data_IF_147762964438
#
_entry.id   IF_147762964438
#
_cell.length_a   1.000
_cell.length_b   1.000
_cell.length_c   1.000
_cell.angle_alpha   90.00
_cell.angle_beta   90.00
_cell.angle_gamma   90.00
#
_symmetry.space_group_name_H-M   'P 1'
#
loop_
_entity.id
_entity.type
_entity.pdbx_description
1 polymer ?
#
# COMPACT_ATOMS: atom_id res chain seq x y z
N UNK A 1 14.46 -10.98 -14.79
CA UNK A 1 14.42 -10.10 -14.20
C UNK A 1 15.23 -9.68 -12.90
N UNK A 2 14.96 -8.30 -12.91
CA UNK A 2 15.63 -7.84 -11.30
C UNK A 2 14.51 -8.75 -10.27
N UNK A 3 15.72 -9.10 -9.66
CA UNK A 3 15.13 -10.20 -8.15
C UNK A 3 13.90 -9.10 -7.28
N UNK A 4 13.03 -10.00 -7.08
CA UNK A 4 12.03 -9.74 -5.94
C UNK A 4 13.29 -9.59 -4.56
N UNK A 5 13.49 -8.36 -4.34
CA UNK A 5 14.71 -7.95 -3.46
C UNK A 5 13.90 -7.64 -2.38
N UNK A 6 12.99 -6.39 -2.34
CA UNK A 6 12.59 -6.47 -1.05
C UNK A 6 11.60 -8.03 -0.41
N UNK A 7 10.89 -8.33 -1.40
CA UNK A 7 10.36 -9.74 -0.95
C UNK A 7 11.54 -10.50 -0.35
N UNK A 8 12.82 -10.97 -0.78
CA UNK A 8 13.59 -11.71 -0.50
C UNK A 8 14.31 -11.19 1.19
N UNK A 9 14.08 -9.64 1.19
CA UNK A 9 14.78 -9.16 2.52
C UNK A 9 13.52 -9.75 3.70
N UNK A 10 12.38 -9.33 3.24
CA UNK A 10 11.38 -10.19 4.14
C UNK A 10 11.33 -11.28 4.55
N UNK A 11 11.28 -12.11 3.60
CA UNK A 11 12.00 -13.85 3.89
C UNK A 11 12.76 -13.77 4.86
N UNK A 12 14.17 -13.51 4.58
CA UNK A 12 15.28 -13.38 5.23
C UNK A 12 15.26 -13.21 6.52
N UNK A 13 14.55 -12.29 6.89
CA UNK A 13 13.71 -11.64 8.14
C UNK A 13 12.77 -12.90 8.66
N UNK A 14 11.96 -13.06 8.48
CA UNK A 14 11.10 -13.67 8.76
C UNK A 14 11.81 -15.45 9.18
N UNK A 15 12.44 -15.84 8.17
CA UNK A 15 13.51 -16.90 8.64
C UNK A 15 14.76 -16.66 9.16
N UNK A 16 15.08 -15.34 10.37
CA UNK A 16 16.05 -15.42 10.98
C UNK A 16 17.49 -15.27 10.44
N UNK A 17 17.36 -15.26 8.86
CA UNK A 17 19.04 -15.17 8.23
C UNK A 17 19.03 -13.74 7.41
N UNK A 18 18.14 -12.63 8.22
CA UNK A 18 18.42 -11.14 7.22
C UNK A 18 19.73 -10.49 7.83
N UNK A 19 20.39 -10.59 7.45
CA UNK A 19 21.48 -9.64 6.54
C UNK A 19 21.36 -7.89 6.38
N UNK A 20 21.76 -7.24 7.21
CA UNK A 20 21.07 -5.89 6.82
C UNK A 20 22.63 -5.21 6.38
N UNK A 21 22.29 -4.24 5.61
CA UNK A 21 20.74 -3.07 5.24
C UNK A 21 20.05 -3.67 4.36
N UNK A 22 18.61 -3.60 4.49
CA UNK A 22 18.23 -3.02 3.44
C UNK A 22 17.88 -1.48 3.33
N UNK A 23 18.25 -1.47 2.15
CA UNK A 23 18.30 -0.09 1.40
C UNK A 23 17.20 0.44 0.27
N UNK A 24 16.71 1.38 0.36
CA UNK A 24 16.04 2.31 -0.24
C UNK A 24 16.46 3.94 -0.94
N UNK A 25 17.08 3.61 -2.15
CA UNK A 25 17.15 4.33 -3.47
C UNK A 25 16.12 5.02 -4.33
N UNK A 26 16.29 6.79 -4.10
CA UNK A 26 15.47 7.03 -4.57
C UNK A 26 16.11 8.95 -5.45
N UNK A 27 15.60 9.50 -6.31
CA UNK A 27 15.65 10.23 -6.77
C UNK A 27 15.51 11.48 -6.57
N UNK A 28 15.43 12.34 -4.85
CA UNK A 28 16.21 13.06 -4.16
C UNK A 28 16.68 13.36 -3.36
N UNK A 29 17.58 12.56 -2.97
CA UNK A 29 18.49 12.10 -2.20
C UNK A 29 19.29 10.93 -1.82
N UNK A 30 20.02 11.15 -0.45
CA UNK A 30 20.48 9.73 -0.64
C UNK A 30 19.91 8.48 -0.53
N UNK A 31 20.96 6.92 -0.79
CA UNK A 31 20.14 5.96 -0.26
C UNK A 31 20.06 6.17 1.54
N UNK A 32 19.16 5.42 1.54
CA UNK A 32 18.70 5.37 3.15
C UNK A 32 18.02 3.84 3.58
N UNK A 33 18.21 3.61 4.93
CA UNK A 33 18.35 2.33 5.32
C UNK A 33 16.93 2.19 5.80
N UNK A 34 15.88 1.43 4.99
CA UNK A 34 14.68 0.94 5.35
C UNK A 34 14.89 0.04 6.30
N UNK A 35 14.30 0.10 7.51
CA UNK A 35 14.20 -0.83 8.87
C UNK A 35 13.67 -2.26 8.93
N UNK A 36 13.83 -3.45 8.27
CA UNK A 36 12.93 -4.48 7.75
C UNK A 36 11.72 -4.90 8.67
N UNK A 37 12.01 -4.68 10.45
CA UNK A 37 11.12 -4.87 11.23
C UNK A 37 9.84 -4.28 11.64
N UNK A 38 9.68 -2.87 10.42
CA UNK A 38 9.09 -2.35 10.40
C UNK A 38 7.59 -3.22 9.65
N UNK A 39 7.83 -3.40 8.20
CA UNK A 39 7.42 -5.02 7.72
C UNK A 39 6.66 -5.66 9.17
N UNK A 40 6.73 -5.84 10.10
CA UNK A 40 6.87 -7.30 11.00
C UNK A 40 6.29 -6.88 12.48
N UNK A 41 5.68 -5.84 12.16
CA UNK A 41 4.88 -4.62 13.47
C UNK A 41 3.65 -5.78 14.18
N UNK A 42 3.68 -5.84 15.28
CA UNK A 42 2.79 -6.66 16.07
C UNK A 42 1.71 -5.69 16.46
N UNK A 43 0.03 -6.34 16.92
CA UNK A 43 -1.08 -5.42 16.88
C UNK A 43 -0.75 -4.23 17.31
N UNK A 44 -0.14 -4.13 18.57
CA UNK A 44 0.46 -3.20 19.60
C UNK A 44 1.36 -2.18 19.31
N UNK A 45 2.06 -2.45 18.11
CA UNK A 45 2.95 -1.69 17.36
C UNK A 45 2.14 -0.62 16.16
N UNK A 46 1.38 -0.98 15.75
CA UNK A 46 0.60 -0.33 14.85
C UNK A 46 0.05 1.35 15.36
N UNK A 47 0.02 1.95 14.39
CA UNK A 47 -0.39 3.43 14.52
C UNK A 47 -2.23 3.64 14.05
N UNK A 48 -1.95 4.74 15.14
CA UNK A 48 -3.71 4.86 15.16
C UNK A 48 -4.36 5.24 14.09
N UNK A 49 -3.71 5.61 13.02
CA UNK A 49 -4.32 5.50 11.89
C UNK A 49 -4.35 3.90 11.18
N UNK A 50 -3.75 3.11 11.37
CA UNK A 50 -3.48 1.97 10.83
C UNK A 50 -4.60 1.18 11.80
N UNK A 51 -4.95 1.44 12.95
CA UNK A 51 -5.89 0.46 13.72
C UNK A 51 -7.33 1.45 13.57
N UNK A 52 -7.30 2.56 13.08
CA UNK A 52 -8.54 3.19 13.09
C UNK A 52 -9.09 2.56 11.27
N UNK A 53 -8.51 2.40 10.76
CA UNK A 53 -8.49 1.57 8.99
C UNK A 53 -8.79 0.39 9.30
N UNK A 54 -8.34 -0.25 10.56
CA UNK A 54 -8.73 -1.83 10.76
C UNK A 54 -9.75 -1.97 11.27
N UNK A 55 -10.87 -0.97 12.20
CA UNK A 55 -11.59 -0.65 12.58
C UNK A 55 -12.97 -0.40 11.67
N UNK A 56 -12.50 0.14 10.60
CA UNK A 56 -13.50 0.73 9.31
C UNK A 56 -13.65 -0.29 8.54
N UNK A 57 -12.80 -1.62 8.62
CA UNK A 57 -13.03 -2.62 7.60
C UNK A 57 -14.30 -3.21 8.06
N UNK A 58 -15.13 -3.62 6.71
CA UNK A 58 -16.23 -4.39 6.93
C UNK A 58 -16.88 -5.47 5.73
N UNK A 59 -17.29 -6.68 6.25
CA UNK A 59 -17.58 -7.54 5.03
C UNK A 59 -16.91 -8.33 4.96
N UNK A 60 -17.01 -8.72 3.22
CA UNK A 60 -15.57 -9.27 2.58
C UNK A 60 -14.48 -8.42 2.28
N UNK A 61 -13.26 -8.19 2.86
CA UNK A 61 -12.72 -7.46 3.20
C UNK A 61 -10.85 -8.08 1.58
N UNK A 62 -10.80 -7.15 0.70
CA UNK A 62 -9.42 -7.48 -0.06
C UNK A 62 -8.26 -6.64 0.53
N UNK A 63 -7.10 -7.30 1.31
CA UNK A 63 -5.81 -6.40 1.80
C UNK A 63 -4.76 -6.81 0.60
N UNK A 64 -4.65 -5.23 0.27
CA UNK A 64 -4.14 -4.80 -1.28
C UNK A 64 -2.33 -4.44 -1.11
N UNK A 65 -1.45 -5.36 -1.44
CA UNK A 65 0.24 -4.62 -0.66
C UNK A 65 0.12 -5.44 0.49
N UNK A 66 -0.99 -6.81 0.93
CA UNK A 66 -0.48 -6.93 2.12
C UNK A 66 1.03 -7.69 2.88
N UNK A 67 1.83 -7.22 1.91
CA UNK A 67 3.29 -7.32 2.75
C UNK A 67 3.66 -8.95 3.19
N UNK A 68 4.15 -8.39 4.39
CA UNK A 68 4.31 -9.50 5.45
C UNK A 68 2.72 -9.82 6.20
N UNK A 69 1.87 -9.57 5.70
CA UNK A 69 0.32 -9.74 6.09
C UNK A 69 0.06 -9.33 7.65
N UNK A 70 0.60 -8.39 7.89
CA UNK A 70 0.57 -7.83 9.57
C UNK A 70 -1.26 -7.59 9.60
N UNK A 71 -1.71 -6.63 8.53
CA UNK A 71 -2.98 -6.50 8.32
C UNK A 71 -4.24 -7.13 8.58
N UNK A 72 -3.72 -8.29 7.13
CA UNK A 72 -4.32 -9.28 6.85
C UNK A 72 -4.38 -10.34 8.30
N UNK A 73 -3.52 -10.75 8.95
CA UNK A 73 -3.52 -11.11 9.83
C UNK A 73 -4.77 -11.13 11.11
N UNK A 74 -4.45 -9.95 11.72
CA UNK A 74 -5.93 -9.13 12.46
C UNK A 74 -6.75 -9.13 12.04
N UNK A 75 -7.51 -8.43 10.52
CA UNK A 75 -8.35 -8.67 10.05
C UNK A 75 -9.18 -10.25 9.65
N UNK A 76 -8.72 -11.37 9.32
CA UNK A 76 -8.85 -12.77 8.89
C UNK A 76 -9.33 -12.87 10.20
N UNK A 77 -9.69 -13.39 11.71
CA UNK A 77 -10.13 -13.06 12.96
C UNK A 77 -11.43 -12.63 12.91
N UNK A 78 -11.57 -11.15 12.38
CA UNK A 78 -13.14 -10.51 12.09
C UNK A 78 -14.21 -10.66 10.97
N UNK A 79 -13.41 -10.83 9.64
CA UNK A 79 -13.72 -10.77 8.51
C UNK A 79 -13.32 -11.63 7.58
N UNK A 80 -14.12 -11.83 6.58
CA UNK A 80 -13.59 -12.61 5.33
C UNK A 80 -12.72 -11.78 4.88
N UNK A 81 -11.21 -12.10 5.02
CA UNK A 81 -10.03 -11.15 3.88
C UNK A 81 -9.23 -12.01 3.05
N UNK A 82 -9.06 -11.17 2.50
CA UNK A 82 -8.55 -12.29 1.30
C UNK A 82 -7.03 -10.94 1.38
N UNK A 83 -5.70 -11.54 1.37
CA UNK A 83 -4.19 -10.95 1.20
C UNK A 83 -4.10 -11.25 -0.27
N UNK A 84 -3.48 -10.01 -0.68
CA UNK A 84 -2.96 -10.03 -2.53
C UNK A 84 -1.60 -8.93 -2.59
N UNK A 85 -0.78 -9.55 -2.83
CA UNK A 85 0.06 -9.32 -2.76
C UNK A 85 1.10 -9.77 -4.58
N UNK A 86 2.34 -8.80 -5.25
CA UNK A 86 2.70 -9.43 -6.22
C UNK A 86 4.06 -10.01 -6.18
N UNK A 87 4.59 -10.24 -4.71
CA UNK A 87 5.77 -10.45 -4.10
C UNK A 87 5.48 -12.01 -4.31
N UNK A 88 5.56 -12.74 -4.80
CA UNK A 88 6.10 -14.29 -4.31
C UNK A 88 5.74 -14.62 -3.22
N UNK A 89 7.30 -13.95 -2.62
CA UNK A 89 8.21 -14.02 -1.28
C UNK A 89 7.77 -13.41 -0.45
N UNK A 90 7.18 -12.76 -0.31
CA UNK A 90 6.06 -12.14 0.97
C UNK A 90 4.67 -12.87 0.77
N UNK A 91 4.19 -13.28 -0.24
CA UNK A 91 3.15 -14.34 -0.25
C UNK A 91 3.46 -15.35 0.52
N UNK A 92 4.69 -15.70 0.83
CA UNK A 92 5.36 -17.26 1.28
C UNK A 92 5.43 -17.10 2.65
N UNK A 93 6.00 -15.69 2.90
CA UNK A 93 6.20 -15.06 4.18
C UNK A 93 4.95 -15.32 4.80
N UNK A 94 3.25 -14.44 4.48
CA UNK A 94 2.36 -14.35 4.55
C UNK A 94 1.92 -15.68 4.60
N UNK A 95 1.93 -17.12 3.82
CA UNK A 95 1.60 -18.29 4.66
C UNK A 95 2.26 -19.05 5.85
N UNK A 96 3.40 -18.82 5.97
CA UNK A 96 4.32 -18.92 7.28
C UNK A 96 3.92 -18.73 8.40
N UNK A 97 3.64 -17.04 8.21
CA UNK A 97 2.81 -16.30 9.33
C UNK A 97 1.12 -16.98 9.58
N UNK A 98 0.73 -17.79 8.95
CA UNK A 98 -0.68 -18.02 9.32
C UNK A 98 -1.92 -17.70 8.28
N UNK A 99 -1.69 -16.97 7.65
CA UNK A 99 -2.70 -16.11 6.48
C UNK A 99 -3.32 -16.86 5.69
N UNK A 100 -4.68 -16.74 6.07
CA UNK A 100 -5.66 -18.14 5.39
C UNK A 100 -5.86 -17.76 3.78
N UNK A 101 -6.01 -16.63 3.13
CA UNK A 101 -6.72 -16.26 1.66
C UNK A 101 -5.58 -15.42 1.15
N UNK A 102 -4.51 -16.07 0.12
CA UNK A 102 -3.65 -15.74 -0.23
C UNK A 102 -3.61 -15.20 -1.54
N UNK A 103 -3.33 -14.58 -2.13
CA UNK A 103 -3.43 -14.47 -3.90
C UNK A 103 -2.37 -13.51 -4.40
N UNK A 104 -1.70 -14.58 -4.87
CA UNK A 104 -0.32 -13.55 -5.46
C UNK A 104 -0.49 -13.20 -6.93
N UNK A 105 -1.04 -11.95 -7.41
CA UNK A 105 -1.12 -11.54 -8.32
C UNK A 105 -1.02 -9.82 -8.61
N UNK A 106 -0.41 -9.24 -9.70
CA UNK A 106 -0.56 -7.49 -9.49
C UNK A 106 -2.25 -7.16 -9.76
N UNK A 107 -2.46 -6.55 -8.58
CA UNK A 107 -3.89 -5.62 -8.63
C UNK A 107 -4.34 -5.45 -9.75
N UNK A 108 -3.74 -4.77 -10.93
CA UNK A 108 -4.60 -4.41 -12.12
C UNK A 108 -4.88 -5.44 -13.01
N UNK A 109 -3.88 -6.80 -12.89
CA UNK A 109 -4.58 -8.08 -13.37
C UNK A 109 -5.56 -8.71 -12.54
N UNK A 110 -6.01 -8.69 -11.21
CA UNK A 110 -6.54 -9.54 -10.50
C UNK A 110 -7.82 -9.38 -10.84
N UNK A 111 -8.23 -10.79 -11.44
CA UNK A 111 -10.29 -10.72 -11.83
C UNK A 111 -10.61 -11.47 -10.96
N UNK A 112 -10.97 -12.01 -9.77
CA UNK A 112 -11.24 -12.75 -8.73
C UNK A 112 -13.13 -13.11 -9.26
N UNK A 113 -13.96 -14.37 -9.03
CA UNK A 113 -15.29 -14.17 -9.07
C UNK A 113 -16.12 -13.61 -8.21
N UNK A 114 -15.23 -13.30 -7.09
CA UNK A 114 -15.92 -12.51 -5.84
C UNK A 114 -15.29 -10.78 -5.79
N UNK A 115 -16.41 -10.45 -5.14
CA UNK A 115 -16.67 -8.78 -5.20
C UNK A 115 -16.21 -8.61 -3.40
N UNK A 116 -16.05 -7.74 -3.08
CA UNK A 116 -15.30 -7.23 -1.81
C UNK A 116 -16.41 -5.65 -1.62
N UNK A 117 -16.44 -5.79 -0.19
CA UNK A 117 -17.46 -4.57 0.54
C UNK A 117 -16.46 -3.56 0.89
N UNK A 118 -15.07 -3.89 1.48
CA UNK A 118 -13.63 -2.94 1.80
C UNK A 118 -12.64 -3.31 0.81
N UNK A 119 -12.07 -2.43 0.11
CA UNK A 119 -10.48 -2.86 -0.32
C UNK A 119 -9.92 -2.21 0.93
N UNK A 120 -8.88 -2.25 1.20
CA UNK A 120 -7.88 -1.94 2.31
C UNK A 120 -6.41 -1.94 1.18
N UNK A 121 -5.82 -0.78 1.59
CA UNK A 121 -4.50 -0.29 0.47
C UNK A 121 -3.79 0.64 2.31
N UNK A 122 -2.84 -0.02 2.75
CA UNK A 122 -2.56 0.50 4.28
C UNK A 122 -1.16 1.08 3.54
N UNK A 123 -0.45 2.37 4.59
CA UNK A 123 1.37 2.28 4.54
C UNK A 123 1.51 2.88 3.33
N UNK A 124 1.62 4.34 3.00
CA UNK A 124 1.21 4.91 2.17
C UNK A 124 0.29 3.98 0.76
N UNK A 125 -0.98 3.41 1.17
CA UNK A 125 -1.48 2.51 0.09
C UNK A 125 -1.60 3.16 -1.93
N UNK A 126 -1.51 4.39 -1.91
CA UNK A 126 -1.45 5.25 -2.93
C UNK A 126 -0.35 4.24 -4.04
N UNK A 127 0.70 4.64 -3.14
CA UNK A 127 2.47 4.08 -3.98
C UNK A 127 2.27 3.42 -4.32
N UNK A 128 1.67 1.89 -4.34
CA UNK A 128 1.72 1.13 -5.53
C UNK A 128 1.20 1.50 -6.68
N UNK A 129 0.24 1.81 -6.66
CA UNK A 129 -0.01 2.64 -8.29
C UNK A 129 0.69 3.70 -8.89
N UNK A 130 1.76 4.16 -8.57
CA UNK A 130 3.11 4.76 -8.66
C UNK A 130 2.39 6.40 -9.66
N UNK A 131 1.77 6.57 -10.03
CA UNK A 131 1.40 7.87 -10.69
C UNK A 131 -0.20 7.92 -10.43
N UNK A 132 -0.39 9.40 -10.67
CA UNK A 132 -1.85 9.85 -10.56
C UNK A 132 -2.88 9.16 -11.85
N UNK A 133 -2.20 9.13 -12.73
CA UNK A 133 -3.27 8.47 -13.98
C UNK A 133 -3.27 6.78 -13.71
N UNK A 134 -2.21 6.01 -13.10
CA UNK A 134 -2.60 5.51 -12.86
C UNK A 134 -3.88 5.04 -11.00
N UNK A 135 -3.64 5.62 -10.55
CA UNK A 135 -4.68 5.77 -9.62
C UNK A 135 -6.16 5.80 -9.94
N UNK A 136 -5.98 6.63 -11.02
CA UNK A 136 -7.39 7.06 -11.78
C UNK A 136 -8.00 6.29 -12.39
N UNK A 137 -6.77 5.12 -13.09
CA UNK A 137 -7.05 4.26 -13.48
C UNK A 137 -7.43 3.04 -12.66
N UNK A 138 -6.83 2.71 -11.08
CA UNK A 138 -7.50 2.23 -10.56
C UNK A 138 -8.76 2.05 -10.21
N UNK A 139 -9.33 3.42 -10.01
CA UNK A 139 -10.66 3.79 -9.11
C UNK A 139 -11.58 3.33 -10.40
N UNK A 140 -11.62 3.19 -11.64
CA UNK A 140 -12.14 2.50 -12.61
C UNK A 140 -12.60 1.36 -12.30
N UNK A 141 -10.98 1.04 -12.23
CA UNK A 141 -10.78 -0.75 -12.21
C UNK A 141 -11.67 -1.56 -11.05
N UNK A 142 -11.18 -0.59 -9.86
CA UNK A 142 -11.75 -1.05 -8.56
C UNK A 142 -13.65 -1.13 -8.59
N UNK A 143 -14.29 -0.35 -8.96
CA UNK A 143 -15.52 -0.86 -9.35
C UNK A 143 -16.15 -2.05 -9.75
N UNK A 144 -15.24 -2.98 -10.35
CA UNK A 144 -15.19 -3.94 -10.77
C UNK A 144 -14.73 -5.40 -10.15
N UNK A 145 -13.86 -4.52 -8.79
CA UNK A 145 -14.15 -5.58 -7.69
C UNK A 145 -14.84 -5.74 -6.53
N UNK A 146 -15.18 -3.84 -6.25
CA UNK A 146 -16.51 -4.01 -5.42
C UNK A 146 -17.86 -4.54 -5.36
N UNK A 147 -18.12 -4.98 -3.93
CA UNK A 147 -19.57 -5.25 -3.95
C UNK A 147 -20.73 -4.14 -4.30
N UNK A 148 -21.88 -3.78 -4.44
CA UNK A 148 -22.90 -3.09 -3.73
C UNK A 148 -22.50 -2.48 -2.66
N UNK A 149 -22.31 -0.88 -2.69
CA UNK A 149 -21.98 -0.20 -1.34
C UNK A 149 -20.97 -0.36 -1.01
N UNK A 150 -19.90 -1.61 -2.00
CA UNK A 150 -18.11 -1.11 -1.35
C UNK A 150 -17.46 0.10 -1.50
N UNK A 151 -16.20 0.20 -0.72
CA UNK A 151 -15.60 1.11 -0.45
C UNK A 151 -14.03 0.85 -0.50
N UNK A 152 -13.04 1.71 -0.31
CA UNK A 152 -11.83 1.85 -0.22
C UNK A 152 -11.22 2.64 0.49
N UNK A 153 -10.70 1.83 1.28
CA UNK A 153 -9.95 3.03 2.88
C UNK A 153 -8.30 3.04 2.35
N UNK A 154 -8.07 4.11 2.38
CA UNK A 154 -6.59 4.87 1.46
C UNK A 154 -5.74 5.26 2.30
N UNK A 155 -4.76 5.13 2.66
CA UNK A 155 -3.82 6.12 3.42
C UNK A 155 -3.00 6.82 2.46
N UNK A 156 -2.60 7.90 2.53
CA UNK A 156 -1.24 8.43 1.93
C UNK A 156 -0.94 9.68 2.88
N UNK A 157 0.48 10.51 2.42
CA UNK A 157 1.14 11.67 2.77
C UNK A 157 1.13 12.81 1.84
N UNK A 158 1.12 13.87 2.17
CA UNK A 158 1.28 14.98 1.29
C UNK A 158 3.27 15.22 1.93
N UNK A 159 3.77 15.16 0.81
CA UNK A 159 5.37 15.19 1.12
C UNK A 159 5.50 16.57 0.26
N UNK A 160 4.90 17.92 -0.03
CA UNK A 160 5.33 19.16 -0.01
C UNK A 160 6.70 19.30 0.89
N UNK A 161 6.70 18.88 1.78
CA UNK A 161 7.38 19.32 2.81
C UNK A 161 9.20 19.24 2.15
N UNK A 162 9.35 18.05 1.24
CA UNK A 162 10.57 17.77 0.79
C UNK A 162 10.56 19.08 -0.38
N UNK A 163 10.09 19.67 -0.74
CA UNK A 163 10.13 20.50 -2.02
C UNK A 163 10.46 22.13 -1.63
N UNK A 164 9.79 22.64 -0.26
CA UNK A 164 10.34 23.68 0.43
C UNK A 164 11.37 24.56 0.29
N UNK A 165 12.23 23.52 0.34
CA UNK A 165 13.69 24.46 0.11
C UNK A 165 14.04 24.66 -1.48
N UNK A 166 13.39 23.81 -2.26
CA UNK A 166 13.45 23.12 -3.67
C UNK A 166 13.20 23.79 -4.68
N UNK A 167 13.32 23.13 -5.78
CA UNK A 167 12.43 23.45 -7.22
C UNK A 167 11.66 22.12 -7.44
N UNK A 168 10.17 22.42 -7.20
CA UNK A 168 8.97 21.57 -7.88
C UNK A 168 9.56 20.36 -9.16
N UNK A 169 9.36 19.44 -9.29
CA UNK A 169 9.28 18.57 -10.67
C UNK A 169 8.18 19.52 -11.51
N UNK A 170 8.46 18.70 -12.71
CA UNK A 170 7.50 19.39 -14.11
C UNK A 170 6.32 18.37 -14.14
N UNK A 171 6.55 17.60 -12.91
CA UNK A 171 5.54 16.48 -12.89
C UNK A 171 4.64 16.64 -11.39
N UNK A 172 3.78 15.94 -11.63
CA UNK A 172 3.10 15.84 -9.56
C UNK A 172 4.03 15.43 -8.62
N UNK A 173 4.37 16.49 -7.46
CA UNK A 173 5.64 15.78 -6.89
C UNK A 173 5.54 14.97 -6.23
N UNK A 174 4.46 14.56 -5.97
CA UNK A 174 3.95 13.01 -5.23
C UNK A 174 4.12 11.86 -5.91
N UNK A 175 4.84 12.26 -6.74
CA UNK A 175 5.14 11.08 -7.89
C UNK A 175 6.99 10.94 -7.85
N UNK A 176 7.51 10.19 -7.10
CA UNK A 176 8.42 9.54 -6.71
C UNK A 176 9.32 8.09 -7.08
N UNK A 177 10.29 7.95 -7.68
CA UNK A 177 11.10 6.61 -8.03
C UNK A 177 11.41 6.35 -6.88
N UNK A 178 11.47 4.91 -6.75
CA UNK A 178 12.52 4.55 -5.92
C UNK A 178 12.65 2.71 -6.44
N UNK A 179 14.21 2.34 -5.53
CA UNK A 179 14.69 0.90 -5.71
C UNK A 179 15.24 0.75 -4.64
N UNK A 180 14.64 -0.75 -3.95
CA UNK A 180 15.45 -1.31 -3.08
C UNK A 180 17.02 -1.95 -3.50
N UNK A 181 17.48 -2.12 -2.75
CA UNK A 181 19.03 -2.94 -2.42
C UNK A 181 19.10 -3.60 -1.26
N UNK A 182 19.02 -5.13 -1.66
CA UNK A 182 19.54 -5.86 -0.17
C UNK A 182 20.78 -6.66 -0.80
N UNK A 183 21.62 -7.38 0.40
CA UNK A 183 23.03 -7.69 -0.08
C UNK A 183 23.58 -7.49 -1.64
N UNK A 184 23.92 -6.00 -1.78
CA UNK A 184 24.15 -5.86 -2.62
C UNK A 184 23.91 -5.76 -3.80
N UNK A 185 22.68 -6.13 -4.26
CA UNK A 185 21.83 -6.73 -5.22
C UNK A 185 20.70 -5.66 -5.37
N UNK A 186 20.32 -5.28 -6.83
CA UNK A 186 19.72 -4.48 -6.80
C UNK A 186 18.59 -4.40 -7.54
N UNK A 187 17.03 -4.16 -7.01
CA UNK A 187 15.73 -4.77 -7.21
C UNK A 187 15.27 -3.87 -8.46
N UNK A 188 14.01 -3.95 -8.89
CA UNK A 188 13.56 -2.82 -10.28
C UNK A 188 13.81 -2.06 -9.93
N UNK A 189 13.65 -0.15 -10.63
CA UNK A 189 13.00 0.60 -10.17
C UNK A 189 11.31 0.62 -10.63
N UNK A 190 10.88 1.21 -9.36
CA UNK A 190 9.31 1.28 -9.37
C UNK A 190 9.24 2.82 -8.52
N UNK A 191 8.10 2.85 -9.44
CA UNK A 191 7.28 4.53 -9.47
C UNK A 191 6.49 4.31 -7.69
N UNK A 192 6.38 5.43 -7.11
CA UNK A 192 5.74 5.16 -5.94
C UNK A 192 4.53 6.93 -5.47
N UNK A 193 3.34 6.70 -5.36
CA UNK A 193 2.68 7.58 -5.47
C UNK A 193 2.24 8.54 -4.02
N UNK A 194 2.98 9.06 -3.37
CA UNK A 194 1.95 9.97 -2.30
C UNK A 194 1.42 10.97 -3.15
N UNK A 195 0.15 11.43 -2.29
CA UNK A 195 -1.11 12.50 -3.17
C UNK A 195 -1.58 12.75 -1.26
N UNK A 196 -1.09 14.01 -2.01
CA UNK A 196 -2.04 15.15 -1.08
C UNK A 196 -3.85 14.61 -1.09
N UNK A 197 -4.15 15.32 0.30
CA UNK A 197 -5.70 14.75 0.45
C UNK A 197 -6.48 16.30 -1.19
N UNK A 198 -6.33 16.94 -1.68
CA UNK A 198 -6.94 17.72 -2.47
C UNK A 198 -6.93 17.01 -3.96
N UNK A 199 -5.59 17.22 -4.06
CA UNK A 199 -5.58 16.21 -5.77
C UNK A 199 -6.38 15.08 -5.10
N UNK A 200 -6.35 14.17 -4.38
CA UNK A 200 -6.88 12.75 -4.27
C UNK A 200 -8.56 13.06 -4.19
N UNK A 201 -8.93 14.25 -3.90
CA UNK A 201 -10.72 14.28 -3.27
C UNK A 201 -10.65 15.21 -5.26
N UNK A 202 -9.86 15.41 -5.85
CA UNK A 202 -10.41 16.39 -7.44
C UNK A 202 -10.19 14.68 -7.97
N UNK A 203 -8.87 14.39 -7.95
CA UNK A 203 -9.23 12.76 -8.97
C UNK A 203 -10.20 11.87 -8.98
N UNK A 204 -10.08 11.70 -7.67
CA UNK A 204 -11.49 10.73 -7.48
C UNK A 204 -12.31 11.49 -7.77
N UNK A 205 -12.82 12.50 -8.03
CA UNK A 205 -14.29 13.24 -8.30
C UNK A 205 -14.55 12.91 -9.64
N UNK A 206 -13.32 13.12 -10.40
CA UNK A 206 -13.27 12.75 -12.06
C UNK A 206 -14.29 11.68 -12.63
N UNK A 207 -13.65 10.56 -11.53
CA UNK A 207 -13.82 9.50 -11.85
C UNK A 207 -15.39 8.64 -11.15
N UNK A 208 -15.98 9.76 -10.99
CA UNK A 208 -17.30 9.52 -9.83
C UNK A 208 -17.14 8.92 -8.68
N UNK A 209 -16.51 9.44 -7.78
CA UNK A 209 -15.95 8.55 -6.71
C UNK A 209 -16.47 9.48 -5.55
N UNK A 210 -16.99 9.80 -4.26
CA UNK A 210 -16.91 10.54 -3.10
C UNK A 210 -15.58 10.15 -2.28
N UNK A 211 -14.94 10.93 -1.90
CA UNK A 211 -13.86 10.71 -0.77
C UNK A 211 -14.30 11.54 0.09
N UNK A 212 -14.38 10.99 1.46
CA UNK A 212 -14.22 11.57 2.61
C UNK A 212 -12.69 11.16 3.64
N UNK A 213 -12.02 12.40 3.82
CA UNK A 213 -10.73 12.33 4.91
C UNK A 213 -11.35 11.72 6.14
N UNK A 214 -10.86 10.52 6.97
CA UNK A 214 -11.50 10.26 7.93
C UNK A 214 -11.02 10.32 9.04
N UNK A 215 -9.43 10.48 8.81
CA UNK A 215 -8.13 10.93 9.88
C UNK A 215 -6.88 11.59 9.27
N UNK A 216 -6.47 12.45 9.88
CA UNK A 216 -5.52 13.21 9.93
C UNK A 216 -4.30 12.61 11.28
N UNK A 217 -3.16 12.56 10.75
CA UNK A 217 -2.07 12.76 11.36
C UNK A 217 -1.18 13.44 11.75
N UNK A 218 0.11 13.59 12.35
CA UNK A 218 0.93 14.54 12.77
C UNK A 218 1.90 14.66 12.26
N UNK A 219 2.06 13.94 10.67
CA UNK A 219 3.32 14.08 9.63
C UNK A 219 2.64 14.16 8.67
N UNK A 220 1.35 14.73 7.81
CA UNK A 220 0.98 14.96 7.17
C UNK A 220 0.27 13.60 6.47
N UNK A 221 0.23 12.45 7.00
CA UNK A 221 -0.25 11.51 6.83
C UNK A 221 -2.00 11.68 7.22
N UNK A 222 -2.61 10.87 5.89
CA UNK A 222 -4.08 10.80 6.39
C UNK A 222 -4.75 9.96 5.67
N UNK A 223 -6.25 8.89 6.39
CA UNK A 223 -6.58 8.07 6.01
C UNK A 223 -7.77 8.57 5.15
N UNK A 224 -8.23 8.06 4.16
CA UNK A 224 -9.47 8.55 3.38
C UNK A 224 -10.49 7.18 2.97
N UNK A 225 -11.54 7.37 2.97
CA UNK A 225 -12.30 6.14 2.49
C UNK A 225 -13.13 7.18 1.48
N UNK A 226 -13.19 6.16 0.14
CA UNK A 226 -13.78 6.67 -1.18
C UNK A 226 -14.57 5.64 -1.14
N UNK A 227 -15.69 6.34 -1.94
CA UNK A 227 -17.05 5.66 -2.42
C UNK A 227 -17.72 5.60 -3.70
N UNK A 228 -17.79 4.80 -4.73
CA UNK A 228 -18.32 5.13 -5.77
C UNK A 228 -19.25 5.93 -5.83
N UNK A 229 -19.73 7.38 -6.70
CA UNK A 229 -21.20 7.43 -6.74
C UNK A 229 -22.21 6.55 -6.85
N UNK A 230 -23.11 6.55 -6.29
CA UNK A 230 -24.49 6.11 -6.80
C UNK A 230 -25.38 6.28 -7.92
#
# INVERSE_FOLDING_TARGET
MPEDVYGQALLDYHNGTFEPPLLIHNNYGEPEEMPVEVFFREPDDLSDMENYAIELCDGVVLDVGAGAGVHTLILQDMHHTVALDSSKKACKVMSQRGVKNIVHCDLLKYRPDRKYDTILMLMNGTGILGTLRAFKNFLTFARTLLAENGRIIIDSSDIEYLYEEGEYPDYYYGQVEYQFEYKQEQGELFKWLYIDQDTLQRVAAEVGWATYVVFEGEEDEYLAVLQPFS
#
